data_IF_641984129335
#
_entry.id   IF_641984129335
#
_cell.length_a   1.000
_cell.length_b   1.000
_cell.length_c   1.000
_cell.angle_alpha   90.00
_cell.angle_beta   90.00
_cell.angle_gamma   90.00
#
_symmetry.space_group_name_H-M   'P 1'
#
loop_
_entity.id
_entity.type
_entity.pdbx_description
1 polymer ?
#
# COMPACT_ATOMS: atom_id res chain seq x y z
N UNK A 1 -58.24 -41.22 36.05
CA UNK A 1 -58.44 -39.85 35.28
C UNK A 1 -56.79 -39.19 35.44
N UNK A 2 -55.61 -39.44 34.93
CA UNK A 2 -54.27 -38.80 34.95
C UNK A 2 -54.11 -38.25 33.86
N UNK A 3 -53.89 -36.87 33.81
CA UNK A 3 -53.31 -35.59 33.32
C UNK A 3 -51.77 -35.47 32.91
N UNK A 4 -51.98 -35.65 31.81
CA UNK A 4 -50.17 -36.01 31.30
C UNK A 4 -49.73 -34.46 30.88
N UNK A 5 -49.13 -33.74 32.03
CA UNK A 5 -48.39 -32.60 32.30
C UNK A 5 -47.50 -32.72 30.30
N UNK A 6 -47.56 -32.21 29.88
CA UNK A 6 -46.68 -31.94 28.77
C UNK A 6 -44.98 -30.72 29.03
N UNK A 7 -44.17 -30.88 28.80
CA UNK A 7 -43.24 -29.78 28.85
C UNK A 7 -42.99 -29.13 28.13
N UNK A 8 -43.16 -27.86 28.92
CA UNK A 8 -42.51 -26.63 28.31
C UNK A 8 -41.52 -26.54 27.24
N UNK A 9 -41.70 -25.97 26.11
CA UNK A 9 -41.09 -25.68 25.06
C UNK A 9 -40.17 -24.52 25.63
N UNK A 10 -39.05 -24.19 26.50
CA UNK A 10 -38.42 -23.10 26.74
C UNK A 10 -37.66 -22.40 25.48
N UNK A 11 -38.39 -20.97 25.54
CA UNK A 11 -38.18 -19.87 24.17
C UNK A 11 -36.82 -19.50 24.04
N UNK A 12 -36.71 -19.93 22.88
CA UNK A 12 -35.92 -19.48 21.85
C UNK A 12 -35.01 -17.78 22.25
N UNK A 13 -34.12 -17.79 23.25
CA UNK A 13 -33.90 -16.39 23.81
C UNK A 13 -32.46 -16.18 23.63
N UNK A 14 -31.85 -16.95 23.51
CA UNK A 14 -30.20 -17.23 23.09
C UNK A 14 -29.17 -17.04 21.58
N UNK A 15 -30.34 -16.62 20.56
CA UNK A 15 -29.77 -16.09 19.20
C UNK A 15 -29.59 -14.39 19.42
N UNK A 16 -28.36 -14.04 18.99
CA UNK A 16 -27.98 -12.96 19.39
C UNK A 16 -28.41 -12.16 18.27
N UNK A 17 -29.25 -11.05 19.03
CA UNK A 17 -30.15 -10.70 17.65
C UNK A 17 -28.94 -10.07 16.68
N UNK A 18 -29.93 -9.85 15.38
CA UNK A 18 -29.27 -9.29 14.39
C UNK A 18 -28.14 -7.60 14.40
N UNK A 19 -29.07 -6.96 15.46
CA UNK A 19 -27.88 -5.96 15.77
C UNK A 19 -26.63 -5.97 16.58
N UNK A 20 -26.78 -7.46 17.08
CA UNK A 20 -25.51 -7.52 18.21
C UNK A 20 -24.23 -8.22 16.70
N UNK A 21 -25.34 -9.09 16.42
CA UNK A 21 -24.07 -9.59 14.93
C UNK A 21 -23.55 -8.57 14.33
N UNK A 22 -24.54 -7.42 13.75
CA UNK A 22 -23.85 -6.39 12.96
C UNK A 22 -22.63 -5.48 14.12
N UNK A 23 -22.96 -5.69 14.81
CA UNK A 23 -21.84 -4.20 15.74
C UNK A 23 -20.67 -5.77 15.77
N UNK A 24 -20.16 -6.91 14.95
CA UNK A 24 -19.00 -7.40 15.33
C UNK A 24 -18.12 -7.24 14.90
N UNK A 25 -16.96 -7.09 15.09
CA UNK A 25 -15.57 -6.33 14.22
C UNK A 25 -15.81 -7.31 12.75
N UNK A 26 -15.41 -8.21 12.73
CA UNK A 26 -15.86 -9.54 11.58
C UNK A 26 -16.55 -9.27 10.70
N UNK A 27 -17.68 -8.72 11.41
CA UNK A 27 -19.03 -8.42 10.19
C UNK A 27 -18.66 -7.13 9.38
N UNK A 28 -18.18 -6.89 8.09
CA UNK A 28 -18.34 -6.09 7.26
C UNK A 28 -19.75 -5.49 6.81
N UNK A 29 -20.11 -3.94 6.77
CA UNK A 29 -21.38 -3.86 6.84
C UNK A 29 -20.90 -2.75 5.49
N UNK A 30 -21.54 -3.09 4.06
CA UNK A 30 -21.56 -2.12 2.95
C UNK A 30 -21.16 -1.21 2.27
N UNK A 31 -21.28 -0.20 3.31
CA UNK A 31 -20.93 0.72 3.78
C UNK A 31 -20.73 1.66 4.97
N UNK A 32 -20.18 0.48 6.30
CA UNK A 32 -19.71 0.95 7.30
C UNK A 32 -17.97 0.69 6.77
N UNK A 33 -17.43 2.01 6.98
CA UNK A 33 -16.40 1.95 7.09
C UNK A 33 -15.19 0.74 8.64
N UNK A 34 -15.35 -0.22 8.41
CA UNK A 34 -14.12 -0.94 9.02
C UNK A 34 -12.87 -0.04 8.77
N UNK A 35 -12.59 0.68 10.33
CA UNK A 35 -11.38 1.06 10.61
C UNK A 35 -10.18 0.16 9.33
N UNK A 36 -10.22 0.45 8.18
CA UNK A 36 -8.84 0.14 7.88
C UNK A 36 -8.04 0.64 8.01
N UNK A 37 -7.36 0.27 8.45
CA UNK A 37 -5.68 1.12 8.73
C UNK A 37 -5.13 1.02 7.45
N UNK A 38 -4.62 2.21 6.93
CA UNK A 38 -4.42 3.31 5.56
C UNK A 38 -3.03 3.94 5.95
N UNK A 39 -2.59 4.28 5.37
CA UNK A 39 -1.32 5.23 4.58
C UNK A 39 -2.18 6.16 3.73
N UNK A 40 -2.16 7.14 3.90
CA UNK A 40 -2.53 8.28 2.95
C UNK A 40 -1.60 8.33 1.56
N UNK A 41 -2.33 8.47 0.25
CA UNK A 41 -1.76 8.14 -0.92
C UNK A 41 -1.09 10.01 -0.84
N UNK A 42 -1.11 10.42 -0.46
CA UNK A 42 -0.24 11.98 -0.60
C UNK A 42 -1.76 12.54 -1.96
N UNK A 43 -2.51 12.00 -2.00
CA UNK A 43 -3.67 12.65 -3.44
C UNK A 43 -4.48 12.53 -3.05
N UNK A 44 -5.71 13.97 -2.54
CA UNK A 44 -6.67 13.85 -1.76
C UNK A 44 -7.78 13.24 -2.69
N UNK A 45 -8.15 13.45 -4.15
CA UNK A 45 -9.10 13.11 -5.03
C UNK A 45 -8.81 11.21 -4.85
N UNK A 46 -7.62 10.44 -4.82
CA UNK A 46 -7.71 9.61 -4.68
C UNK A 46 -7.59 8.56 -3.09
N UNK A 47 -7.66 9.17 -2.01
CA UNK A 47 -7.94 9.34 -0.73
C UNK A 47 -9.22 9.22 -0.54
N UNK A 48 -10.06 10.01 -1.06
CA UNK A 48 -11.47 9.94 -1.26
C UNK A 48 -12.35 8.97 -2.36
N UNK A 49 -11.76 8.38 -2.47
CA UNK A 49 -12.19 7.17 -3.67
C UNK A 49 -11.35 5.81 -2.75
N UNK A 50 -10.08 5.60 -2.23
CA UNK A 50 -9.69 4.55 -1.53
C UNK A 50 -11.09 4.31 -0.12
N UNK A 51 -10.80 3.08 0.11
CA UNK A 51 -11.80 2.61 1.15
C UNK A 51 -10.49 3.02 2.84
N UNK A 52 -11.45 3.47 3.09
CA UNK A 52 -10.50 4.29 4.44
C UNK A 52 -9.25 5.17 4.68
N UNK A 53 -9.29 5.93 3.15
CA UNK A 53 -9.15 7.05 2.82
C UNK A 53 -7.35 7.15 2.68
N UNK A 54 -7.04 5.93 2.25
CA UNK A 54 -5.48 5.97 1.67
C UNK A 54 -5.00 4.61 1.00
N UNK A 55 -3.78 4.33 0.62
CA UNK A 55 -3.48 2.65 0.94
C UNK A 55 -3.36 2.29 1.70
N UNK A 56 -3.99 0.59 1.66
CA UNK A 56 -4.05 -0.24 2.64
C UNK A 56 -2.28 -0.77 3.84
N UNK A 57 -2.62 -0.43 4.88
CA UNK A 57 -1.08 -1.09 5.45
C UNK A 57 -0.76 -2.16 5.56
N UNK A 58 -1.73 -3.28 5.30
CA UNK A 58 -1.48 -4.54 5.76
C UNK A 58 -2.19 -4.96 4.52
N UNK A 59 -1.58 -6.12 3.77
CA UNK A 59 -2.06 -7.23 2.12
C UNK A 59 -1.51 -7.00 1.18
N UNK A 60 -1.82 -7.58 -0.14
CA UNK A 60 -1.29 -7.40 -1.30
C UNK A 60 -1.85 -6.52 -2.42
N UNK A 61 -1.65 -5.52 -3.02
CA UNK A 61 -1.70 -4.72 -3.83
C UNK A 61 -1.35 -4.97 -5.13
N UNK A 62 -1.87 -5.00 -6.38
CA UNK A 62 -1.52 -4.79 -7.62
C UNK A 62 -1.98 -3.71 -8.72
N UNK A 63 -0.79 -3.18 -8.95
CA UNK A 63 -0.42 -1.94 -9.80
C UNK A 63 -0.31 -3.06 -10.94
N UNK A 64 -1.52 -2.36 -12.18
CA UNK A 64 -1.62 -2.75 -13.27
C UNK A 64 -0.93 -1.77 -14.50
N UNK A 65 0.12 -1.79 -15.45
CA UNK A 65 0.57 -1.16 -16.19
C UNK A 65 0.60 -1.50 -17.64
N UNK A 66 0.60 -0.29 -18.33
CA UNK A 66 0.48 -0.69 -19.62
C UNK A 66 2.67 -1.25 -20.14
N UNK A 67 3.01 -0.28 -19.75
CA UNK A 67 4.40 -0.57 -19.36
C UNK A 67 5.05 -0.02 -18.21
N UNK A 68 6.40 -0.53 -18.22
CA UNK A 68 6.88 0.42 -16.99
C UNK A 68 6.92 2.16 -16.97
N UNK A 69 7.40 2.76 -16.32
CA UNK A 69 7.67 4.29 -16.44
C UNK A 69 6.75 4.92 -16.28
N UNK A 70 5.32 4.45 -16.97
CA UNK A 70 4.41 5.42 -16.47
C UNK A 70 3.90 6.25 -15.43
N UNK A 71 4.33 5.96 -14.61
CA UNK A 71 4.22 6.94 -13.23
C UNK A 71 3.75 5.78 -12.21
N UNK A 72 3.84 5.06 -12.12
CA UNK A 72 3.33 3.90 -11.20
C UNK A 72 4.13 4.13 -9.62
N UNK A 73 5.23 4.55 -9.83
CA UNK A 73 5.79 4.67 -8.49
C UNK A 73 5.61 6.03 -7.61
N UNK A 74 5.38 7.19 -8.73
CA UNK A 74 5.00 8.19 -8.75
C UNK A 74 3.57 8.27 -7.23
N UNK A 75 3.02 7.89 -8.21
CA UNK A 75 1.52 7.18 -7.31
C UNK A 75 1.52 6.88 -6.05
N UNK A 76 2.90 6.11 -5.87
CA UNK A 76 2.92 5.53 -4.14
C UNK A 76 4.45 6.45 -3.80
N UNK A 77 4.90 7.61 -4.06
CA UNK A 77 5.75 7.98 -3.63
C UNK A 77 5.33 8.72 -2.47
N UNK A 78 4.46 9.44 -2.07
CA UNK A 78 4.27 10.13 -1.03
C UNK A 78 3.98 9.48 0.21
N UNK A 79 3.70 8.10 -0.08
CA UNK A 79 3.36 6.91 0.99
C UNK A 79 4.52 6.39 1.75
N UNK A 80 5.45 6.17 0.46
CA UNK A 80 6.78 5.31 1.06
C UNK A 80 7.31 6.22 1.57
N UNK A 81 7.28 7.68 1.39
CA UNK A 81 7.94 8.50 2.52
C UNK A 81 7.63 8.97 3.55
N UNK A 82 6.61 8.66 3.82
CA UNK A 82 5.82 8.61 5.26
C UNK A 82 5.79 7.37 5.65
N UNK A 83 5.85 6.73 5.13
CA UNK A 83 6.19 5.42 5.89
C UNK A 83 7.72 4.92 6.08
N UNK A 84 8.84 5.41 5.23
CA UNK A 84 10.29 5.60 5.71
C UNK A 84 10.59 6.77 6.86
N UNK A 85 10.19 7.70 6.84
CA UNK A 85 10.43 8.90 7.23
C UNK A 85 9.79 8.36 9.01
N UNK A 86 9.45 7.87 9.56
CA UNK A 86 8.80 7.39 10.95
C UNK A 86 9.95 6.90 11.44
N UNK A 87 10.33 7.42 13.16
CA UNK A 87 11.13 6.60 13.74
C UNK A 87 11.02 5.37 13.86
N UNK A 88 10.04 4.75 13.99
CA UNK A 88 9.98 3.43 13.94
C UNK A 88 9.92 2.39 12.56
N UNK A 89 10.06 3.47 11.47
CA UNK A 89 10.07 2.70 10.25
C UNK A 89 10.66 1.10 9.70
N UNK A 90 9.79 0.23 9.86
CA UNK A 90 10.21 -1.09 9.17
C UNK A 90 11.01 -0.69 7.85
N UNK A 91 11.44 -1.75 7.20
CA UNK A 91 12.35 -1.46 5.85
C UNK A 91 10.83 -1.76 4.82
N UNK A 92 11.46 -0.35 3.40
CA UNK A 92 10.89 -0.54 2.35
C UNK A 92 11.75 -1.39 1.56
N UNK A 93 11.57 -2.46 0.98
CA UNK A 93 12.31 -3.40 -0.18
C UNK A 93 11.79 -3.45 -1.26
N UNK A 94 12.80 -3.36 -2.19
CA UNK A 94 12.26 -2.91 -3.51
C UNK A 94 12.83 -4.44 -4.25
N UNK A 95 12.30 -5.68 -4.51
CA UNK A 95 12.55 -6.62 -4.97
C UNK A 95 12.32 -6.84 -7.04
N UNK A 96 13.63 -7.21 -7.37
CA UNK A 96 13.79 -7.53 -8.71
C UNK A 96 12.75 -6.15 -9.31
N UNK A 97 13.45 -4.68 -8.92
CA UNK A 97 13.28 -3.69 -10.21
C UNK A 97 13.66 -3.94 -11.01
N UNK A 98 12.90 -3.55 -12.08
CA UNK A 98 12.89 -3.81 -13.86
C UNK A 98 14.64 -2.79 -14.04
N UNK A 99 14.73 -1.31 -13.30
CA UNK A 99 16.12 -0.66 -13.54
C UNK A 99 15.99 -0.38 -11.91
N UNK A 100 17.70 0.34 -11.62
CA UNK A 100 18.07 0.83 -10.46
C UNK A 100 17.37 1.50 -10.36
N UNK A 101 16.65 1.93 -8.75
CA UNK A 101 16.31 2.68 -8.47
C UNK A 101 17.31 4.07 -8.33
N UNK A 102 16.84 5.28 -8.27
CA UNK A 102 17.92 6.56 -8.29
C UNK A 102 17.70 7.26 -7.46
N UNK A 103 18.98 6.51 -6.73
CA UNK A 103 18.32 7.08 -5.02
C UNK A 103 18.71 8.39 -4.54
N UNK A 104 19.14 9.72 -5.81
CA UNK A 104 19.29 11.00 -5.57
C UNK A 104 17.65 11.92 -5.69
N UNK A 105 16.94 11.39 -6.60
CA UNK A 105 15.60 11.19 -7.20
C UNK A 105 14.78 11.03 -5.84
N UNK A 106 15.31 9.80 -4.96
CA UNK A 106 14.31 9.67 -4.16
C UNK A 106 14.73 10.09 -2.85
N UNK A 107 15.95 10.60 -2.35
CA UNK A 107 15.88 11.65 -1.27
C UNK A 107 15.53 12.80 -1.85
N UNK A 108 15.75 13.63 -2.60
CA UNK A 108 14.95 14.41 -3.11
C UNK A 108 13.62 14.77 -3.32
N UNK A 109 12.81 13.93 -2.86
CA UNK A 109 11.46 13.42 -2.43
C UNK A 109 11.28 13.08 -1.10
N UNK A 110 12.28 12.99 0.11
CA UNK A 110 12.58 12.98 1.40
C UNK A 110 12.50 11.33 1.66
N UNK A 111 12.35 10.52 0.64
CA UNK A 111 12.56 9.26 1.05
C UNK A 111 13.79 9.02 2.33
N UNK A 112 13.76 8.69 3.07
CA UNK A 112 14.59 7.72 4.07
C UNK A 112 15.64 6.56 3.44
N UNK A 113 16.69 6.81 2.60
CA UNK A 113 17.15 5.75 1.96
C UNK A 113 17.78 4.31 2.93
N UNK A 114 18.23 4.59 4.35
CA UNK A 114 18.52 4.09 5.17
C UNK A 114 17.64 2.94 5.42
N UNK A 115 16.39 3.50 4.91
CA UNK A 115 15.22 2.30 5.27
C UNK A 115 15.04 1.53 4.11
N UNK A 116 15.47 2.01 3.05
CA UNK A 116 15.49 1.16 1.60
C UNK A 116 16.63 0.33 1.21
N UNK A 117 15.99 -1.04 1.03
CA UNK A 117 17.11 -1.91 0.32
C UNK A 117 16.14 -2.09 -1.46
N UNK A 118 17.49 -2.90 -2.08
CA UNK A 118 17.05 -3.53 -3.27
C UNK A 118 17.67 -4.96 -3.60
N UNK A 119 16.48 -6.14 -3.52
CA UNK A 119 17.32 -7.26 -3.78
C UNK A 119 17.05 -7.61 -4.98
N UNK A 120 18.25 -8.08 -6.20
CA UNK A 120 18.57 -8.41 -7.29
C UNK A 120 18.00 -9.85 -7.10
N UNK A 121 17.05 -10.48 -6.78
CA UNK A 121 16.73 -12.09 -6.28
C UNK A 121 16.78 -12.73 -7.65
N UNK A 122 17.26 -14.28 -7.70
CA UNK A 122 17.30 -15.19 -8.48
C UNK A 122 15.65 -16.03 -8.40
N UNK A 123 15.61 -15.26 -7.17
CA UNK A 123 13.73 -16.44 -7.21
C UNK A 123 12.77 -14.82 -6.58
N UNK A 124 12.58 -14.55 -7.45
CA UNK A 124 12.07 -12.96 -6.77
C UNK A 124 10.64 -13.60 -6.47
N UNK A 125 9.71 -14.07 -6.76
CA UNK A 125 8.63 -14.82 -5.95
C UNK A 125 8.76 -14.95 -4.43
N UNK A 126 9.83 -15.96 -4.41
CA UNK A 126 10.44 -16.34 -2.76
C UNK A 126 10.89 -14.95 -1.71
N UNK A 127 11.98 -14.40 -2.81
CA UNK A 127 12.17 -13.16 -2.02
C UNK A 127 11.25 -11.96 -1.34
N UNK A 128 10.27 -11.94 -2.32
CA UNK A 128 8.65 -11.40 -1.86
C UNK A 128 7.87 -11.55 -0.83
N UNK A 129 7.89 -13.18 -1.17
CA UNK A 129 7.06 -14.11 0.03
C UNK A 129 7.71 -13.78 1.14
N UNK A 130 9.04 -13.99 1.42
CA UNK A 130 9.96 -13.75 2.68
C UNK A 130 10.08 -13.00 3.19
N UNK A 131 10.30 -11.51 2.11
CA UNK A 131 10.34 -10.13 2.95
C UNK A 131 8.90 -9.51 3.69
N UNK A 132 7.66 -10.15 2.78
CA UNK A 132 5.94 -9.81 3.14
C UNK A 132 6.28 -10.43 4.48
N UNK A 133 6.36 -12.09 4.99
CA UNK A 133 6.20 -12.55 6.34
C UNK A 133 6.59 -12.59 7.21
N UNK A 134 7.81 -11.70 6.77
CA UNK A 134 9.34 -11.73 7.83
C UNK A 134 8.90 -10.62 8.81
N UNK A 135 7.75 -9.86 9.06
CA UNK A 135 7.47 -8.68 9.93
C UNK A 135 8.45 -7.67 9.90
N UNK A 136 9.55 -7.90 8.89
CA UNK A 136 10.54 -6.65 9.15
C UNK A 136 10.18 -5.10 8.39
N UNK A 137 9.75 -5.63 7.56
CA UNK A 137 9.27 -4.76 6.11
C UNK A 137 7.95 -3.76 6.62
N UNK A 138 7.76 -2.76 6.47
CA UNK A 138 6.38 -1.88 6.16
C UNK A 138 6.14 -2.08 5.08
N UNK A 139 6.47 -1.74 3.99
CA UNK A 139 6.44 -1.70 2.48
C UNK A 139 7.04 -2.86 1.61
N UNK A 140 6.61 -3.61 0.56
CA UNK A 140 7.37 -4.71 -0.15
C UNK A 140 7.03 -4.23 -1.64
N UNK A 141 7.48 -4.00 -2.39
CA UNK A 141 7.44 -3.16 -3.68
C UNK A 141 7.98 -4.82 -4.72
N UNK A 142 7.80 -5.21 -5.84
CA UNK A 142 8.37 -6.26 -6.29
C UNK A 142 7.36 -6.08 -8.13
N UNK A 143 8.43 -6.36 -8.90
CA UNK A 143 8.23 -5.97 -10.15
C UNK A 143 8.26 -7.84 -10.85
N UNK A 144 6.86 -8.38 -11.13
CA UNK A 144 6.90 -9.88 -11.95
C UNK A 144 5.47 -9.88 -12.34
N UNK A 145 5.77 -9.53 -14.01
CA UNK A 145 4.83 -9.98 -15.45
C UNK A 145 3.73 -11.15 -14.92
N UNK A 146 4.40 -12.19 -14.65
CA UNK A 146 3.93 -13.25 -14.31
C UNK A 146 4.14 -14.11 -12.86
N UNK A 147 2.67 -14.18 -12.45
CA UNK A 147 2.42 -14.44 -11.19
C UNK A 147 0.97 -15.42 -11.18
N UNK A 148 1.58 -17.26 -10.97
CA UNK A 148 0.25 -17.47 -10.97
C UNK A 148 -0.55 -17.39 -9.62
N UNK A 149 -1.91 -17.29 -9.91
CA UNK A 149 -3.13 -17.28 -9.08
C UNK A 149 -2.99 -18.09 -7.74
N UNK A 150 -2.70 -18.93 -7.59
CA UNK A 150 -2.33 -19.69 -6.50
C UNK A 150 -1.26 -18.47 -5.71
N UNK A 151 -0.09 -18.47 -6.15
CA UNK A 151 0.86 -17.74 -5.25
C UNK A 151 -0.01 -16.19 -5.27
N UNK A 152 -0.58 -15.45 -6.07
CA UNK A 152 -1.53 -14.37 -5.36
C UNK A 152 -2.13 -14.42 -3.88
N UNK A 153 -2.89 -15.30 -3.69
CA UNK A 153 -3.37 -15.92 -2.69
C UNK A 153 -2.12 -16.24 -1.18
N UNK A 154 -1.40 -16.91 -1.66
CA UNK A 154 -0.03 -16.73 -0.75
C UNK A 154 0.73 -15.67 -0.05
N UNK A 155 0.81 -14.69 -1.73
CA UNK A 155 1.28 -13.25 -0.92
C UNK A 155 0.28 -12.70 -0.56
N UNK A 156 -0.45 -12.55 -0.37
CA UNK A 156 -2.01 -12.08 0.14
C UNK A 156 -1.75 -12.00 1.87
N UNK A 157 -1.76 -13.63 1.85
CA UNK A 157 -1.86 -14.15 3.41
C UNK A 157 -0.66 -13.62 4.07
N UNK A 158 0.46 -13.69 3.55
CA UNK A 158 2.30 -13.68 4.16
C UNK A 158 2.25 -12.06 4.35
N UNK A 159 1.31 -11.01 3.26
CA UNK A 159 1.44 -9.48 3.91
C UNK A 159 0.51 -9.33 5.07
N UNK A 160 -0.75 -10.31 5.25
CA UNK A 160 -1.35 -9.70 6.43
C UNK A 160 -0.55 -10.46 7.36
N UNK A 161 -0.17 -11.43 7.57
CA UNK A 161 0.48 -12.01 8.90
C UNK A 161 1.76 -11.24 9.13
N UNK A 162 2.64 -10.72 8.09
CA UNK A 162 4.14 -9.85 8.62
C UNK A 162 2.95 -8.16 8.97
N UNK A 163 2.31 -8.02 8.70
CA UNK A 163 1.80 -6.54 8.63
C UNK A 163 2.88 -5.92 8.02
N UNK A 164 2.39 -6.42 6.69
CA UNK A 164 3.16 -5.27 5.41
C UNK A 164 2.39 -5.11 4.64
N UNK A 165 2.39 -3.64 4.06
CA UNK A 165 1.87 -3.74 2.47
C UNK A 165 2.69 -4.29 1.22
N UNK A 166 2.08 -4.93 0.88
CA UNK A 166 2.74 -5.58 -0.44
C UNK A 166 2.22 -5.20 -1.60
N UNK A 167 2.97 -4.74 -2.84
CA UNK A 167 3.25 -3.91 -3.92
C UNK A 167 3.51 -4.69 -4.89
N UNK A 168 2.09 -5.21 -5.67
CA UNK A 168 2.95 -6.10 -6.88
C UNK A 168 2.56 -5.14 -8.79
N UNK A 169 3.42 -5.22 -8.90
CA UNK A 169 3.56 -4.31 -10.29
C UNK A 169 3.65 -5.35 -11.35
N UNK A 170 2.29 -5.63 -12.24
CA UNK A 170 2.18 -6.28 -13.34
C UNK A 170 1.82 -5.86 -14.69
N UNK A 171 1.84 -6.45 -15.93
CA UNK A 171 0.99 -6.00 -16.87
C UNK A 171 -0.54 -5.85 -16.67
N UNK A 172 -0.98 -4.17 -17.56
CA UNK A 172 -2.14 -3.95 -17.60
C UNK A 172 -3.20 -5.73 -17.87
N UNK A 173 -2.74 -6.50 -18.87
CA UNK A 173 -3.49 -7.29 -19.28
C UNK A 173 -3.51 -8.51 -18.24
N UNK A 174 -3.11 -8.87 -17.00
CA UNK A 174 -3.33 -9.08 -15.44
C UNK A 174 -4.94 -8.92 -15.19
N UNK A 175 -5.26 -7.66 -15.47
CA UNK A 175 -6.35 -7.16 -15.39
C UNK A 175 -7.57 -8.13 -15.21
N UNK A 176 -7.29 -8.55 -16.52
CA UNK A 176 -8.50 -10.09 -16.47
C UNK A 176 -8.41 -11.31 -16.14
N UNK A 177 -7.23 -11.57 -14.90
CA UNK A 177 -7.28 -12.53 -14.11
C UNK A 177 -8.05 -12.41 -12.83
N UNK A 178 -7.97 -13.29 -12.19
CA UNK A 178 -8.49 -13.74 -10.93
C UNK A 178 -7.51 -13.18 -9.67
N UNK A 179 -7.82 -12.47 -8.67
CA UNK A 179 -6.66 -12.28 -7.74
C UNK A 179 -7.61 -12.12 -6.44
N UNK A 180 -6.83 -12.66 -4.98
CA UNK A 180 -7.16 -12.17 -4.01
C UNK A 180 -6.42 -10.78 -3.41
N UNK A 181 -5.72 -9.96 -4.15
CA UNK A 181 -5.46 -8.77 -4.02
C UNK A 181 -6.75 -7.81 -3.33
N UNK A 182 -6.04 -7.22 -2.02
CA UNK A 182 -7.14 -6.14 -1.35
C UNK A 182 -7.28 -5.13 -2.36
N UNK A 183 -6.41 -4.57 -2.94
CA UNK A 183 -6.78 -3.51 -3.94
C UNK A 183 -6.47 -3.57 -5.32
N UNK A 184 -6.81 -3.76 -6.23
CA UNK A 184 -6.22 -3.79 -7.62
C UNK A 184 -6.76 -2.52 -8.60
N UNK A 185 -4.84 -1.92 -9.09
CA UNK A 185 -5.59 -0.22 -9.41
C UNK A 185 -4.35 -0.26 -11.06
N UNK A 186 -5.15 -0.26 -12.05
CA UNK A 186 -4.79 0.65 -13.23
C UNK A 186 -4.19 1.86 -13.00
N UNK A 187 -2.68 1.58 -13.75
CA UNK A 187 -2.30 2.89 -13.93
C UNK A 187 -1.96 3.51 -15.05
N UNK A 188 -2.44 4.77 -15.62
CA UNK A 188 -2.31 5.04 -16.64
C UNK A 188 -1.46 6.49 -16.93
N UNK A 189 -0.92 6.83 -17.70
CA UNK A 189 0.02 7.77 -18.13
C UNK A 189 -1.59 8.81 -18.49
N UNK A 190 -0.98 10.08 -18.14
CA UNK A 190 -1.95 11.36 -18.42
C UNK A 190 -1.20 12.53 -19.09
N UNK A 191 -0.88 13.82 -19.82
CA UNK A 191 -0.09 14.42 -20.27
C UNK A 191 0.58 14.99 -19.23
N UNK A 192 -0.24 15.41 -17.66
CA UNK A 192 0.15 16.06 -16.46
C UNK A 192 -0.17 15.27 -15.29
N UNK A 193 0.37 14.23 -14.91
CA UNK A 193 -0.33 13.07 -14.26
C UNK A 193 -0.02 11.64 -14.61
N UNK A 194 -1.47 11.01 -13.81
CA UNK A 194 -2.17 9.57 -14.27
C UNK A 194 -3.41 9.17 -13.72
N UNK A 195 -4.20 8.34 -14.24
CA UNK A 195 -4.70 8.36 -13.82
C UNK A 195 -4.53 6.95 -13.54
N UNK A 196 -5.80 7.00 -12.26
CA UNK A 196 -5.91 5.76 -11.58
C UNK A 196 -7.20 4.67 -11.42
N UNK A 197 -7.15 4.13 -12.50
CA UNK A 197 -8.67 3.21 -12.36
C UNK A 197 -9.01 2.22 -10.99
N UNK A 198 -9.33 1.93 -10.34
CA UNK A 198 -9.92 1.17 -9.19
C UNK A 198 -10.43 -0.02 -9.83
N UNK A 199 -10.36 -1.48 -10.17
CA UNK A 199 -10.40 -2.49 -10.45
C UNK A 199 -11.21 -3.55 -9.42
N UNK A 200 -10.83 -3.66 -8.32
CA UNK A 200 -11.14 -4.05 -6.62
C UNK A 200 -10.60 -3.46 -5.81
N UNK A 201 -11.61 -2.96 -4.97
CA UNK A 201 -11.07 -2.40 -3.55
C UNK A 201 -11.79 -2.93 -2.30
N UNK A 202 -11.77 -3.37 -0.68
CA UNK A 202 -12.44 -3.64 -0.09
C UNK A 202 -13.85 -2.72 0.20
N UNK A 203 -14.86 -3.08 -0.25
CA UNK A 203 -15.78 -2.01 -0.13
C UNK A 203 -16.81 -2.03 -1.18
N UNK A 204 -15.93 -2.31 -2.49
CA UNK A 204 -16.78 -2.42 -3.92
C UNK A 204 -16.64 -1.48 -4.88
N UNK A 205 -15.93 0.21 -4.43
CA UNK A 205 -16.00 1.30 -4.97
C UNK A 205 -14.94 0.58 -6.61
N UNK A 206 -15.35 1.32 -7.51
CA UNK A 206 -14.91 0.93 -8.58
C UNK A 206 -14.66 2.34 -9.29
N UNK A 207 -13.97 2.51 -9.72
CA UNK A 207 -13.90 4.24 -10.59
C UNK A 207 -12.53 4.53 -10.99
N UNK A 208 -12.30 5.83 -11.94
CA UNK A 208 -11.40 6.76 -12.13
C UNK A 208 -11.16 7.81 -11.53
N UNK A 209 -9.37 7.72 -10.99
CA UNK A 209 -9.28 9.14 -10.41
C UNK A 209 -8.05 9.53 -11.56
N UNK A 210 -8.13 10.96 -12.02
CA UNK A 210 -7.02 11.62 -12.32
C UNK A 210 -6.51 12.35 -10.94
N UNK A 211 -5.41 12.03 -11.49
CA UNK A 211 -4.00 12.49 -10.53
C UNK A 211 -3.03 13.40 -10.99
N UNK A 212 -3.21 14.82 -11.02
CA UNK A 212 -2.28 15.61 -11.47
C UNK A 212 -1.20 15.90 -10.66
N UNK A 213 0.43 16.02 -11.42
CA UNK A 213 1.43 16.49 -10.28
C UNK A 213 2.11 17.23 -11.62
N UNK A 214 2.67 18.23 -11.08
CA UNK A 214 4.11 18.73 -11.80
C UNK A 214 5.46 18.26 -11.68
N UNK A 215 6.60 18.60 -12.58
CA UNK A 215 7.87 18.15 -12.32
C UNK A 215 8.68 18.75 -10.86
N UNK A 216 7.90 19.88 -10.75
CA UNK A 216 8.54 20.98 -9.78
C UNK A 216 7.59 21.25 -8.22
N UNK A 217 6.59 19.96 -8.18
CA UNK A 217 5.64 20.01 -6.82
C UNK A 217 6.77 19.22 -5.75
N UNK A 218 7.66 18.85 -5.64
CA UNK A 218 9.04 18.61 -5.00
C UNK A 218 9.38 19.57 -3.83
N UNK A 219 9.27 20.87 -4.36
CA UNK A 219 9.49 21.41 -3.31
C UNK A 219 8.41 21.81 -2.32
N UNK A 220 8.59 20.86 -1.31
CA UNK A 220 8.14 21.46 -0.06
C UNK A 220 9.18 22.19 0.58
N UNK A 221 8.36 23.39 0.81
CA UNK A 221 9.18 24.83 1.80
C UNK A 221 10.76 24.20 2.80
N UNK A 222 11.14 23.70 2.40
CA UNK A 222 12.57 23.78 3.56
C UNK A 222 13.40 24.56 3.22
N UNK A 223 12.85 25.89 3.78
CA UNK A 223 13.87 27.34 3.79
C UNK A 223 15.61 26.61 3.96
N UNK A 224 16.43 26.75 2.53
CA UNK A 224 17.57 26.33 2.80
C UNK A 224 18.31 27.92 3.54
N UNK A 225 18.64 27.68 4.00
CA UNK A 225 19.62 28.55 4.80
C UNK A 225 21.10 27.90 4.39
N UNK A 226 21.70 28.80 3.71
CA UNK A 226 23.05 28.25 3.12
C UNK A 226 24.18 27.60 4.47
N UNK A 227 24.74 27.06 4.20
CA UNK A 227 25.47 26.62 5.42
C UNK A 227 26.55 27.86 5.66
N UNK A 228 26.79 28.04 6.70
CA UNK A 228 27.59 29.44 7.64
C UNK A 228 29.21 28.67 7.03
N UNK A 229 29.90 29.03 5.82
CA UNK A 229 30.88 28.75 5.92
C UNK A 229 31.95 29.06 7.13
N UNK A 230 32.68 28.20 7.81
CA UNK A 230 33.93 28.56 8.91
C UNK A 230 34.18 29.43 8.11
N UNK A 231 34.79 30.25 9.37
CA UNK A 231 35.78 31.33 8.99
C UNK A 231 37.23 30.78 8.90
N UNK A 232 37.61 31.40 7.52
CA UNK A 232 39.59 31.36 7.57
C UNK A 232 40.46 31.62 8.37
N UNK A 233 41.00 30.96 9.25
CA UNK A 233 41.96 31.74 10.07
C UNK A 233 42.80 32.76 9.67
N UNK A 234 42.76 33.70 10.34
CA UNK A 234 43.57 34.84 10.13
C UNK A 234 45.47 34.59 10.24
N UNK A 235 45.87 35.14 9.04
CA UNK A 235 47.14 34.54 8.97
C UNK A 235 47.79 35.45 10.07
N UNK A 236 48.16 36.05 11.05
CA UNK A 236 49.40 36.71 11.54
C UNK A 236 50.04 36.72 11.23
N UNK A 237 50.67 37.83 10.38
CA UNK A 237 52.34 38.36 10.35
C UNK A 237 53.32 38.36 11.52
N UNK A 238 54.34 37.63 11.39
CA UNK A 238 55.31 37.93 11.77
C UNK A 238 56.74 37.23 10.82
#
# INVERSE_FOLDING_TARGET
MLVANAPEVSSDSDRPGLKSLLQHPAIWRGRSAAQVDVVPSGFPALDEALPGGGWPRAGLMEILVSHIGVGECYVLLPALVALTQKASARWCAWIAPPFEPFAPALAAHGMALEKVFVARAEKPLWAFEQSLVSGACEVVLAWMPRVPTRHIRRLQLAAEKGRALGVLFRPQSAARESSSAVLRVIVEPREKGARVTLLKSRGGYRGNVDLAWSPHQTQGSVMNSPPKRPDSPVTGSL
#
